data_IF_513825570348
#
_entry.id   IF_513825570348
#
_cell.length_a   1.000
_cell.length_b   1.000
_cell.length_c   1.000
_cell.angle_alpha   90.00
_cell.angle_beta   90.00
_cell.angle_gamma   90.00
#
_symmetry.space_group_name_H-M   'P 1'
#
loop_
_entity.id
_entity.type
_entity.pdbx_description
1 polymer ?
#
# COMPACT_ATOMS: atom_id res chain seq x y z
N UNK A 1 27.20 1.38 0.38
CA UNK A 1 25.77 1.85 -0.17
C UNK A 1 24.83 0.92 -0.05
N UNK A 2 23.50 0.77 -0.13
CA UNK A 2 22.68 -0.57 -0.50
C UNK A 2 22.36 -1.06 -2.04
N UNK A 3 22.45 -1.49 -2.59
CA UNK A 3 22.47 -1.80 -3.86
C UNK A 3 20.57 -2.31 -3.45
N UNK A 4 19.83 -2.01 -3.25
CA UNK A 4 18.52 -2.41 -2.69
C UNK A 4 17.41 -1.56 -3.61
N UNK A 5 16.85 -1.20 -4.36
CA UNK A 5 15.44 -0.51 -4.87
C UNK A 5 14.38 -1.22 -3.86
N UNK A 6 13.79 -0.26 -2.90
CA UNK A 6 12.12 -0.50 -2.52
C UNK A 6 11.62 0.10 -3.23
N UNK A 7 10.43 -0.90 -3.88
CA UNK A 7 8.95 -0.53 -4.92
C UNK A 7 7.74 -0.98 -3.89
N UNK A 8 7.30 0.33 -3.24
CA UNK A 8 6.34 0.26 -2.34
C UNK A 8 5.03 0.90 -2.81
N UNK A 9 4.00 -0.22 -2.36
CA UNK A 9 2.29 -0.03 -2.58
C UNK A 9 1.35 0.24 -1.67
N UNK A 10 0.57 1.43 -2.04
CA UNK A 10 -1.20 0.94 -1.29
C UNK A 10 -1.50 -0.06 -1.75
N UNK A 11 -2.64 -0.35 -1.66
CA UNK A 11 -3.29 -1.60 -2.00
C UNK A 11 -4.94 -0.97 -2.63
N UNK A 12 -5.82 -0.92 -1.89
CA UNK A 12 -6.70 -0.45 -2.69
C UNK A 12 -6.97 1.08 -3.59
N UNK A 13 -7.58 0.82 -4.54
CA UNK A 13 -7.60 1.95 -5.72
C UNK A 13 -6.00 1.58 -6.53
N UNK A 14 -5.19 1.10 -5.93
CA UNK A 14 -3.91 0.96 -6.52
C UNK A 14 -3.69 -0.05 -7.06
N UNK A 15 -3.44 -1.48 -6.27
CA UNK A 15 -3.29 -2.09 -6.90
C UNK A 15 -4.46 -3.67 -7.47
N UNK A 16 -5.76 -2.95 -6.72
CA UNK A 16 -6.96 -3.69 -6.21
C UNK A 16 -8.11 -2.66 -6.49
N UNK A 17 -9.10 -2.64 -7.09
CA UNK A 17 -10.90 -2.64 -6.58
C UNK A 17 -10.69 -2.21 -4.80
N UNK A 18 -11.22 -1.28 -4.46
CA UNK A 18 -11.62 -0.74 -2.55
C UNK A 18 -11.56 -2.78 -2.67
N UNK A 19 -11.19 -3.38 -1.79
CA UNK A 19 -11.51 -4.35 -0.82
C UNK A 19 -12.21 -4.52 0.05
N UNK A 20 -12.83 -3.41 0.88
CA UNK A 20 -13.18 -3.42 1.77
C UNK A 20 -14.92 -2.98 1.75
N UNK A 21 -15.07 -2.38 0.47
CA UNK A 21 -16.82 -2.17 -0.48
C UNK A 21 -16.90 -3.40 -1.12
N UNK A 22 -15.53 -3.89 -1.73
CA UNK A 22 -16.02 -5.48 -2.58
C UNK A 22 -16.59 -6.78 -1.36
N UNK A 23 -15.87 -6.58 -0.38
CA UNK A 23 -16.40 -7.20 0.80
C UNK A 23 -17.45 -7.48 1.28
N UNK A 24 -17.59 -6.28 1.85
CA UNK A 24 -19.28 -6.05 1.97
C UNK A 24 -20.21 -5.72 1.34
N UNK A 25 -20.00 -5.63 -0.42
CA UNK A 25 -20.95 -5.73 -1.40
C UNK A 25 -21.37 -7.60 -1.66
N UNK A 26 -20.24 -8.32 -1.33
CA UNK A 26 -19.76 -9.76 -1.54
C UNK A 26 -21.05 -10.62 -0.56
N UNK A 27 -20.84 -10.28 0.70
CA UNK A 27 -21.54 -10.43 2.05
C UNK A 27 -23.21 -9.90 1.87
N UNK A 28 -23.49 -9.30 0.98
CA UNK A 28 -24.61 -8.39 0.62
C UNK A 28 -25.34 -7.20 1.27
N UNK A 29 -24.03 -6.43 1.65
CA UNK A 29 -24.44 -5.36 2.52
C UNK A 29 -24.45 -4.08 1.17
N UNK A 30 -25.39 -3.05 1.44
CA UNK A 30 -25.66 -2.34 0.85
C UNK A 30 -24.46 -1.26 1.40
N UNK A 31 -23.49 -1.03 0.00
CA UNK A 31 -22.18 -0.09 0.36
C UNK A 31 -22.36 1.06 0.39
N UNK A 32 -23.26 2.03 -0.15
CA UNK A 32 -23.49 2.79 -0.38
C UNK A 32 -24.34 3.58 1.00
N UNK A 33 -25.10 2.77 1.40
CA UNK A 33 -25.57 2.98 2.45
C UNK A 33 -24.73 2.74 3.89
N UNK A 34 -23.64 1.91 3.92
CA UNK A 34 -22.50 1.50 4.62
C UNK A 34 -21.78 2.83 4.85
N UNK A 35 -21.05 3.37 3.79
CA UNK A 35 -20.51 4.30 3.60
C UNK A 35 -21.24 5.43 4.09
N UNK A 36 -22.58 6.01 3.51
CA UNK A 36 -23.05 7.32 3.63
C UNK A 36 -23.75 7.48 5.03
N UNK A 37 -24.74 6.38 5.62
CA UNK A 37 -25.44 6.62 6.70
C UNK A 37 -24.84 5.92 8.29
N UNK A 38 -23.48 5.01 7.97
CA UNK A 38 -23.24 4.90 8.80
C UNK A 38 -21.69 5.13 9.21
N UNK A 39 -20.53 4.98 8.37
CA UNK A 39 -19.80 5.39 8.73
C UNK A 39 -19.21 7.19 8.38
N UNK A 40 -20.43 7.62 7.54
CA UNK A 40 -20.29 9.39 7.05
C UNK A 40 -20.55 9.97 8.31
N UNK A 41 -21.70 9.81 9.37
CA UNK A 41 -21.95 10.61 10.45
C UNK A 41 -20.73 10.18 11.57
N UNK A 42 -19.61 9.34 11.36
CA UNK A 42 -19.02 9.30 12.78
C UNK A 42 -17.54 9.96 12.07
N UNK A 43 -17.24 10.51 11.02
CA UNK A 43 -16.28 11.23 10.39
C UNK A 43 -16.81 12.83 10.44
N UNK A 44 -18.21 13.22 9.61
CA UNK A 44 -18.51 14.78 9.45
C UNK A 44 -19.08 15.24 10.83
N UNK A 45 -19.71 14.32 11.92
CA UNK A 45 -20.23 15.00 12.87
C UNK A 45 -19.71 14.50 14.36
N UNK A 46 -18.86 13.75 14.23
CA UNK A 46 -18.26 13.15 15.40
C UNK A 46 -17.13 13.32 15.47
N UNK A 47 -16.02 13.44 14.78
CA UNK A 47 -14.91 13.88 14.53
C UNK A 47 -14.16 12.40 14.61
N UNK A 48 -14.19 11.72 13.85
CA UNK A 48 -13.45 9.99 13.73
C UNK A 48 -12.53 9.98 12.49
N UNK A 49 -11.20 9.58 12.86
CA UNK A 49 -10.71 9.01 11.43
C UNK A 49 -11.53 8.02 10.64
N UNK A 50 -11.03 7.87 9.40
CA UNK A 50 -11.62 7.15 8.26
C UNK A 50 -11.32 6.02 8.69
N UNK A 51 -10.21 5.32 9.31
CA UNK A 51 -10.03 3.96 9.29
C UNK A 51 -10.23 3.55 10.46
N UNK A 52 -9.82 4.19 11.79
CA UNK A 52 -10.77 3.73 13.22
C UNK A 52 -12.59 3.59 12.76
N UNK A 53 -13.17 4.32 12.22
CA UNK A 53 -14.22 4.82 11.92
C UNK A 53 -14.87 3.49 11.39
N UNK A 54 -14.38 3.37 9.81
CA UNK A 54 -14.63 1.72 9.20
C UNK A 54 -14.56 0.17 9.81
N UNK A 55 -13.73 0.05 10.32
CA UNK A 55 -13.38 -1.18 11.06
C UNK A 55 -14.46 -0.89 12.51
N UNK A 56 -14.83 -0.09 13.05
CA UNK A 56 -15.56 0.55 14.14
C UNK A 56 -17.59 -0.53 13.08
N UNK A 57 -17.65 0.21 11.86
CA UNK A 57 -18.94 -0.01 11.93
C UNK A 57 -18.75 -1.48 11.34
N UNK A 58 -17.57 -1.91 10.47
CA UNK A 58 -17.57 -3.76 10.38
C UNK A 58 -18.01 -4.35 11.95
N UNK A 59 -17.29 -4.09 13.03
CA UNK A 59 -17.62 -4.90 14.19
C UNK A 59 -19.04 -4.73 14.40
N UNK A 60 -19.50 -3.23 14.75
CA UNK A 60 -21.05 -3.62 14.57
C UNK A 60 -22.22 -4.09 13.75
N UNK A 61 -21.63 -4.02 12.47
CA UNK A 61 -22.51 -4.78 11.42
C UNK A 61 -22.18 -6.42 11.96
N UNK A 62 -21.07 -6.75 11.61
CA UNK A 62 -20.71 -8.26 12.67
C UNK A 62 -21.31 -8.56 13.70
N UNK A 63 -21.46 -8.21 14.43
CA UNK A 63 -22.26 -8.26 15.89
C UNK A 63 -24.15 -8.17 16.09
N UNK A 64 -23.91 -7.22 14.99
CA UNK A 64 -25.53 -7.25 14.56
C UNK A 64 -26.19 -8.84 14.03
N UNK A 65 -25.35 -9.35 13.21
CA UNK A 65 -25.97 -10.48 12.28
C UNK A 65 -26.51 -10.14 11.33
N UNK A 66 -27.02 -9.39 10.60
CA UNK A 66 -28.14 -9.14 9.37
C UNK A 66 -27.81 -9.86 7.94
N UNK A 67 -25.89 -9.62 8.17
CA UNK A 67 -25.22 -10.51 6.77
C UNK A 67 -24.02 -12.11 7.63
N UNK A 68 -25.08 -11.91 8.72
CA UNK A 68 -23.47 -12.77 9.66
C UNK A 68 -22.26 -12.55 10.20
N UNK A 69 -21.56 -13.85 11.18
CA UNK A 69 -20.15 -12.67 11.80
C UNK A 69 -19.47 -12.50 10.45
N UNK A 70 -18.68 -11.29 10.67
CA UNK A 70 -17.04 -11.52 9.75
C UNK A 70 -16.28 -12.09 10.39
N UNK A 71 -15.81 -13.10 9.71
CA UNK A 71 -14.94 -13.99 10.65
C UNK A 71 -13.27 -13.94 9.85
N UNK A 72 -12.44 -14.46 10.06
CA UNK A 72 -11.12 -14.51 9.67
C UNK A 72 -11.39 -15.38 8.60
N UNK A 73 -11.88 -16.51 8.22
CA UNK A 73 -11.66 -17.31 7.52
C UNK A 73 -12.97 -16.53 6.23
N UNK A 74 -13.84 -15.94 6.31
CA UNK A 74 -14.87 -15.31 5.19
C UNK A 74 -13.44 -14.16 4.93
N UNK A 75 -13.05 -13.06 5.48
CA UNK A 75 -11.88 -12.28 5.14
C UNK A 75 -10.26 -12.67 4.33
N UNK A 76 -10.38 -14.25 5.03
CA UNK A 76 -9.30 -14.87 3.98
C UNK A 76 -9.66 -15.05 2.39
N UNK A 77 -10.91 -15.77 2.79
CA UNK A 77 -11.53 -16.36 1.47
C UNK A 77 -11.53 -15.42 0.39
N UNK A 78 -12.50 -14.20 0.73
CA UNK A 78 -12.59 -12.58 0.05
C UNK A 78 -11.05 -12.56 -1.03
N UNK A 79 -9.58 -12.60 -0.05
CA UNK A 79 -8.97 -12.19 -0.26
C UNK A 79 -8.02 -12.97 -1.37
N UNK A 80 -8.52 -14.17 -1.30
CA UNK A 80 -8.16 -15.00 -2.48
C UNK A 80 -8.40 -14.92 -3.72
N UNK A 81 -10.04 -14.58 -3.83
CA UNK A 81 -10.64 -14.24 -5.16
C UNK A 81 -11.01 -12.67 -5.71
N UNK A 82 -10.41 -11.86 -4.78
CA UNK A 82 -10.10 -10.58 -4.78
C UNK A 82 -9.46 -10.55 -6.21
N UNK A 83 -10.59 -9.42 -7.35
CA UNK A 83 -10.26 -9.03 -8.50
C UNK A 83 -8.84 -8.35 -7.87
N UNK A 84 -8.07 -8.30 -9.35
CA UNK A 84 -6.51 -7.14 -9.03
C UNK A 84 -6.63 -6.48 -10.24
N UNK A 85 -6.18 -5.26 -10.40
CA UNK A 85 -5.88 -4.21 -11.70
C UNK A 85 -5.26 -5.59 -12.63
N UNK A 86 -5.63 -4.98 -14.25
CA UNK A 86 -5.03 -5.51 -15.05
C UNK A 86 -3.38 -5.40 -15.00
N UNK A 87 -2.87 -6.35 -15.17
CA UNK A 87 -1.02 -6.86 -15.44
C UNK A 87 -0.63 -6.60 -14.25
N UNK A 88 -0.95 -6.75 -12.64
CA UNK A 88 -0.85 -6.70 -11.55
C UNK A 88 -0.25 -8.24 -11.04
N UNK A 89 -0.81 -9.11 -11.72
CA UNK A 89 -0.39 -10.24 -11.39
C UNK A 89 1.08 -10.60 -12.37
N UNK A 90 1.41 -10.02 -13.08
CA UNK A 90 2.45 -10.63 -13.82
C UNK A 90 4.14 -8.96 -13.60
N UNK A 91 3.55 -8.01 -12.63
CA UNK A 91 4.36 -6.94 -12.53
C UNK A 91 5.62 -7.15 -11.98
N UNK A 92 5.66 -7.76 -10.94
CA UNK A 92 6.73 -8.22 -9.96
C UNK A 92 7.53 -9.15 -10.60
N UNK A 93 7.20 -10.10 -11.18
CA UNK A 93 8.26 -10.86 -12.16
C UNK A 93 8.75 -10.06 -13.42
N UNK A 94 7.68 -9.13 -14.19
CA UNK A 94 9.01 -8.65 -15.15
C UNK A 94 9.56 -7.53 -14.83
N UNK A 95 9.26 -6.60 -13.26
CA UNK A 95 10.24 -5.91 -12.99
C UNK A 95 11.69 -6.27 -12.79
N UNK A 96 11.47 -7.25 -11.84
CA UNK A 96 12.26 -8.20 -11.50
C UNK A 96 13.43 -8.68 -12.72
N UNK A 97 12.81 -9.33 -13.40
CA UNK A 97 13.41 -9.76 -14.73
C UNK A 97 13.87 -8.68 -15.34
N UNK A 98 13.45 -7.68 -15.60
CA UNK A 98 14.39 -6.26 -16.22
C UNK A 98 15.60 -5.74 -15.54
N UNK A 99 15.28 -6.00 -14.32
CA UNK A 99 16.65 -5.68 -13.00
C UNK A 99 17.72 -6.33 -13.36
N UNK A 100 17.46 -7.28 -13.33
CA UNK A 100 17.92 -8.82 -13.31
C UNK A 100 19.07 -8.97 -14.34
N UNK A 101 18.44 -8.41 -15.67
CA UNK A 101 19.07 -8.52 -17.29
C UNK A 101 20.00 -7.44 -16.91
N UNK A 102 19.71 -6.01 -16.80
CA UNK A 102 20.36 -4.84 -17.08
C UNK A 102 21.45 -4.43 -15.82
N UNK A 103 21.01 -4.41 -14.75
CA UNK A 103 21.58 -4.54 -13.50
C UNK A 103 22.34 -5.65 -12.26
N UNK A 104 22.54 -6.61 -13.28
CA UNK A 104 22.47 -7.79 -11.88
C UNK A 104 22.75 -7.78 -10.35
N UNK A 105 24.11 -6.60 -10.00
CA UNK A 105 24.05 -6.15 -8.52
C UNK A 105 22.86 -5.57 -8.07
N UNK A 106 21.82 -5.25 -8.29
CA UNK A 106 20.90 -4.65 -8.35
C UNK A 106 19.87 -5.59 -7.76
N UNK A 107 18.56 -5.05 -6.63
CA UNK A 107 18.02 -6.04 -5.81
C UNK A 107 16.86 -5.01 -5.93
N UNK A 108 15.40 -5.70 -6.09
CA UNK A 108 14.24 -5.28 -5.97
C UNK A 108 13.16 -6.02 -5.04
N UNK A 109 13.10 -4.96 -3.58
CA UNK A 109 11.89 -5.30 -2.89
C UNK A 109 11.25 -4.70 -3.24
N UNK A 110 9.67 -5.58 -2.88
CA UNK A 110 8.23 -5.37 -2.88
C UNK A 110 7.71 -4.97 -1.48
N UNK A 111 7.32 -4.00 -1.07
CA UNK A 111 6.51 -3.79 0.43
C UNK A 111 4.89 -2.92 -0.11
N UNK A 112 3.92 -3.66 0.94
CA UNK A 112 2.51 -3.18 1.07
C UNK A 112 2.18 -2.52 1.92
N UNK A 113 2.01 -1.38 2.37
CA UNK A 113 1.26 -0.45 3.09
C UNK A 113 0.04 -0.20 2.60
N UNK A 114 -1.04 -0.60 3.85
CA UNK A 114 -2.47 -0.33 3.40
C UNK A 114 -2.93 -0.37 4.36
N UNK A 115 -4.25 0.55 4.67
CA UNK A 115 -5.54 0.89 4.98
C UNK A 115 -6.04 0.18 5.85
N UNK A 116 -6.11 -1.04 4.60
CA UNK A 116 -7.45 -2.05 4.54
C UNK A 116 -7.02 -2.87 5.24
N UNK A 117 -7.58 -4.19 5.10
CA UNK A 117 -7.40 -5.42 6.18
C UNK A 117 -6.24 -6.30 5.88
N UNK A 118 -5.75 -6.42 6.38
CA UNK A 118 -3.99 -7.44 6.72
C UNK A 118 -4.84 -9.22 6.22
N UNK A 119 -5.93 -9.17 6.78
CA UNK A 119 -6.62 -10.59 6.36
C UNK A 119 -7.01 -10.71 5.30
N UNK A 120 -7.19 -9.89 4.37
CA UNK A 120 -7.92 -9.60 3.15
C UNK A 120 -6.55 -9.89 2.30
N UNK A 121 -5.58 -8.89 1.89
CA UNK A 121 -4.46 -8.52 1.54
C UNK A 121 -3.60 -9.46 1.80
N UNK A 122 -3.35 -10.22 2.55
CA UNK A 122 -2.25 -11.37 2.73
C UNK A 122 -2.79 -12.36 2.41
N UNK A 123 -4.10 -12.71 1.55
CA UNK A 123 -4.36 -13.81 0.84
C UNK A 123 -4.72 -13.86 -0.21
N UNK A 124 -4.21 -12.53 -0.88
CA UNK A 124 -4.49 -12.10 -2.62
C UNK A 124 -3.43 -13.32 -3.42
N UNK A 125 -3.55 -13.10 -4.35
CA UNK A 125 -2.54 -14.46 -5.29
C UNK A 125 -0.82 -13.43 -5.29
N UNK A 126 -0.91 -12.03 -4.73
CA UNK A 126 0.31 -11.86 -5.09
C UNK A 126 0.78 -11.12 -3.63
N UNK A 127 0.24 -11.63 -2.30
CA UNK A 127 0.59 -11.45 -1.53
C UNK A 127 2.16 -11.92 -0.90
N UNK A 128 2.39 -13.23 -1.91
CA UNK A 128 4.07 -13.42 -1.42
C UNK A 128 4.86 -12.77 -2.58
N UNK A 129 4.84 -11.76 -2.74
CA UNK A 129 5.48 -10.45 -3.59
C UNK A 129 6.13 -9.37 -2.79
N UNK A 130 5.31 -9.82 -2.03
CA UNK A 130 5.72 -8.44 -0.92
C UNK A 130 6.75 -9.02 0.09
N UNK A 131 8.06 -8.21 0.72
CA UNK A 131 8.98 -8.37 1.58
C UNK A 131 8.17 -8.50 2.80
N UNK A 132 7.63 -7.36 2.88
CA UNK A 132 6.30 -7.07 4.30
C UNK A 132 5.14 -6.53 3.86
N UNK A 133 3.74 -7.01 4.48
CA UNK A 133 3.08 -5.78 4.25
C UNK A 133 2.28 -5.92 5.90
N UNK A 134 2.15 -3.90 5.64
CA UNK A 134 1.50 -3.71 7.00
C UNK A 134 0.32 -2.81 6.61
N UNK A 135 -1.13 -3.76 7.26
CA UNK A 135 -2.55 -3.09 7.37
C UNK A 135 -2.95 -3.37 8.47
N UNK A 136 -4.36 -2.79 8.99
CA UNK A 136 -4.89 -3.15 9.84
C UNK A 136 -5.52 -4.36 10.34
N UNK A 137 -5.55 -4.71 11.39
CA UNK A 137 -5.81 -5.73 11.75
C UNK A 137 -7.19 -6.04 12.81
N UNK A 138 -7.93 -6.85 13.08
CA UNK A 138 -8.26 -7.41 14.14
C UNK A 138 -8.04 -8.71 15.31
N UNK A 139 -8.29 -8.44 16.33
CA UNK A 139 -8.65 -9.67 17.30
C UNK A 139 -9.91 -10.11 16.77
N UNK A 140 -10.00 -11.61 16.98
CA UNK A 140 -11.21 -12.50 16.96
C UNK A 140 -11.67 -12.75 18.24
N UNK A 141 -13.18 -13.46 18.43
CA UNK A 141 -13.71 -13.83 19.39
C UNK A 141 -13.81 -15.09 19.40
N UNK A 142 -14.29 -15.89 20.30
CA UNK A 142 -14.11 -17.70 20.44
C UNK A 142 -14.83 -18.03 18.82
N UNK A 143 -15.57 -16.83 18.54
CA UNK A 143 -16.82 -18.16 17.02
C UNK A 143 -15.71 -17.64 16.54
N UNK A 144 -14.86 -16.82 16.31
CA UNK A 144 -13.59 -16.31 15.27
C UNK A 144 -14.47 -15.27 14.66
N UNK A 145 -15.27 -14.63 15.23
CA UNK A 145 -15.95 -12.82 14.29
C UNK A 145 -14.69 -11.86 14.85
N UNK A 146 -14.65 -10.57 14.15
CA UNK A 146 -14.07 -9.36 14.18
C UNK A 146 -14.82 -9.12 15.75
N UNK A 147 -13.51 -8.35 16.48
CA UNK A 147 -14.32 -8.16 17.96
C UNK A 147 -13.78 -6.69 18.51
N UNK A 148 -12.21 -6.60 17.86
CA UNK A 148 -11.97 -4.87 17.99
C UNK A 148 -10.25 -5.07 17.17
N UNK A 149 -10.10 -3.51 16.58
CA UNK A 149 -8.86 -3.30 16.15
C UNK A 149 -7.83 -3.79 16.74
N UNK A 150 -6.67 -4.41 16.20
CA UNK A 150 -5.38 -4.32 17.40
C UNK A 150 -4.02 -3.97 16.56
N UNK A 151 -4.29 -4.09 15.18
CA UNK A 151 -3.86 -2.53 14.70
C UNK A 151 -4.80 -2.10 13.81
N UNK A 152 -4.08 -0.23 13.51
CA UNK A 152 -4.92 0.04 12.66
C UNK A 152 -3.71 1.25 11.76
N UNK A 153 -3.63 1.38 10.46
CA UNK A 153 -2.49 1.75 9.40
C UNK A 153 -3.72 3.29 9.14
N UNK A 154 -3.72 3.99 9.78
CA UNK A 154 -3.63 5.38 8.88
C UNK A 154 -3.10 6.00 7.84
N UNK A 155 -3.70 6.54 7.32
CA UNK A 155 -3.18 7.68 5.94
C UNK A 155 -1.69 8.27 6.35
N UNK A 156 -1.31 8.69 7.88
CA UNK A 156 -0.33 9.05 8.68
C UNK A 156 0.69 8.10 9.25
N UNK A 157 0.46 6.70 9.72
CA UNK A 157 1.14 5.37 9.55
C UNK A 157 1.68 5.49 8.08
N UNK A 158 1.06 5.66 7.42
CA UNK A 158 1.73 4.66 6.46
C UNK A 158 3.11 5.32 6.10
N UNK A 159 3.45 6.93 6.38
CA UNK A 159 4.90 6.81 6.83
C UNK A 159 6.16 6.79 7.55
N UNK A 160 5.19 5.94 8.49
CA UNK A 160 6.06 5.51 9.89
C UNK A 160 6.69 4.21 9.13
N UNK A 161 5.55 3.26 8.50
CA UNK A 161 6.65 2.38 7.44
C UNK A 161 7.40 2.29 6.35
N UNK A 162 7.42 3.35 5.99
CA UNK A 162 8.32 4.41 5.09
C UNK A 162 9.45 4.70 5.78
N UNK A 163 9.47 4.58 6.68
CA UNK A 163 10.85 4.62 7.78
C UNK A 163 11.45 3.59 8.51
N UNK A 164 10.63 2.78 8.51
CA UNK A 164 10.44 1.15 8.82
C UNK A 164 11.40 0.75 7.52
N UNK A 165 11.07 0.84 6.39
CA UNK A 165 11.54 0.42 5.34
C UNK A 165 13.28 0.83 4.95
N UNK A 166 13.14 2.30 5.17
CA UNK A 166 14.47 2.59 5.52
C UNK A 166 15.14 1.94 5.85
N UNK A 167 15.27 1.25 7.23
CA UNK A 167 15.95 1.40 8.51
C UNK A 167 16.15 -0.24 8.65
N UNK A 168 15.76 -0.61 7.24
CA UNK A 168 15.17 -2.54 7.57
C UNK A 168 14.37 -3.27 8.81
N UNK A 169 13.67 -2.24 9.17
CA UNK A 169 12.64 -3.18 10.61
C UNK A 169 11.58 -3.65 9.84
N UNK A 170 11.86 -5.09 9.06
CA UNK A 170 10.82 -5.54 8.77
C UNK A 170 11.16 -6.71 9.01
N UNK A 171 9.83 -7.13 8.29
CA UNK A 171 9.76 -9.02 8.56
C UNK A 171 9.19 -9.10 10.01
N UNK A 172 8.91 -10.38 10.48
CA UNK A 172 8.57 -10.62 11.73
C UNK A 172 8.88 -10.56 12.65
N UNK A 173 10.26 -10.31 13.05
CA UNK A 173 10.49 -10.05 14.32
C UNK A 173 11.04 -8.50 14.56
N UNK A 174 10.20 -7.97 13.51
CA UNK A 174 10.26 -6.19 14.33
C UNK A 174 8.75 -5.89 14.01
N UNK A 175 7.77 -6.67 14.13
CA UNK A 175 6.22 -6.20 13.94
C UNK A 175 5.94 -6.21 15.43
N UNK A 176 6.47 -6.18 16.46
CA UNK A 176 6.44 -6.36 18.25
C UNK A 176 7.13 -5.05 18.17
N UNK A 177 7.93 -4.43 17.21
CA UNK A 177 8.84 -3.22 18.23
C UNK A 177 8.30 -1.74 17.33
N UNK A 178 7.12 -1.17 17.29
CA UNK A 178 6.96 0.17 16.76
C UNK A 178 7.65 0.99 17.06
N UNK A 179 8.08 1.15 18.28
CA UNK A 179 9.65 1.93 18.34
C UNK A 179 10.67 2.37 18.13
N UNK A 180 11.02 1.12 17.48
CA UNK A 180 12.40 1.08 16.88
C UNK A 180 12.63 1.85 15.64
N UNK A 181 11.87 2.20 14.71
CA UNK A 181 11.55 3.41 14.12
C UNK A 181 12.44 4.80 14.83
N UNK A 182 11.91 5.02 15.81
CA UNK A 182 13.11 6.13 16.88
C UNK A 182 14.32 6.22 16.71
N UNK A 183 14.64 5.30 16.51
CA UNK A 183 16.38 4.89 16.79
C UNK A 183 16.84 5.84 15.79
N UNK A 184 17.67 6.18 15.59
CA UNK A 184 18.60 7.13 14.88
C UNK A 184 19.64 6.51 14.28
N UNK A 185 19.75 6.05 12.94
CA UNK A 185 20.51 5.51 12.42
C UNK A 185 21.61 6.61 11.29
N UNK A 186 22.77 6.03 10.87
CA UNK A 186 23.39 6.64 10.56
C UNK A 186 23.40 7.13 8.97
N UNK A 187 23.77 7.72 7.98
CA UNK A 187 22.82 7.45 6.21
C UNK A 187 23.40 6.76 5.66
N UNK A 188 25.13 6.15 5.81
CA UNK A 188 25.36 4.99 5.59
C UNK A 188 25.29 3.50 5.84
N UNK A 189 24.53 3.27 6.79
CA UNK A 189 24.45 2.47 7.49
C UNK A 189 22.92 2.10 7.50
N UNK A 190 21.81 2.65 6.72
CA UNK A 190 20.46 3.05 5.99
C UNK A 190 20.57 1.66 5.28
N UNK A 191 19.39 1.02 5.74
CA UNK A 191 19.26 -0.38 4.74
C UNK A 191 19.01 0.17 2.84
N UNK A 192 17.76 1.25 3.23
CA UNK A 192 17.12 1.72 1.90
C UNK A 192 17.09 3.08 2.03
N UNK A 193 18.02 3.89 1.55
CA UNK A 193 17.83 5.36 1.77
C UNK A 193 16.29 5.54 0.67
N UNK A 194 15.45 7.00 1.38
CA UNK A 194 14.41 7.28 0.61
C UNK A 194 14.53 7.80 -0.70
N UNK A 195 15.81 8.48 -1.46
CA UNK A 195 16.47 8.48 -2.51
C UNK A 195 16.30 7.08 -3.58
N UNK A 196 16.27 6.21 -2.74
CA UNK A 196 16.25 4.50 -3.56
C UNK A 196 14.86 4.13 -3.57
N UNK A 197 13.42 4.84 -2.85
CA UNK A 197 12.01 4.40 -3.51
C UNK A 197 11.21 4.86 -4.27
N UNK A 198 10.43 3.83 -4.35
CA UNK A 198 9.45 4.17 -5.76
C UNK A 198 8.24 3.92 -4.64
N UNK A 199 7.39 4.98 -4.60
CA UNK A 199 5.97 4.90 -3.40
C UNK A 199 4.99 4.70 -5.00
N UNK A 200 3.92 4.15 -4.95
CA UNK A 200 2.75 4.32 -5.63
C UNK A 200 1.30 4.04 -4.82
N UNK A 201 0.56 4.96 -5.20
CA UNK A 201 -0.72 4.79 -4.20
C UNK A 201 -1.85 6.01 -5.07
N UNK A 202 -2.88 5.52 -4.11
CA UNK A 202 -4.24 6.47 -4.95
C UNK A 202 -4.33 8.42 -4.89
N UNK A 203 -3.55 8.65 -4.32
CA UNK A 203 -3.37 10.38 -4.85
C UNK A 203 -3.81 11.04 -3.40
N UNK A 204 -5.06 10.37 -3.10
CA UNK A 204 -5.71 11.19 -1.92
C UNK A 204 -5.01 10.88 -0.65
N UNK A 205 -5.24 9.27 -0.02
CA UNK A 205 -4.74 9.19 1.09
C UNK A 205 -2.82 9.00 1.42
N UNK A 206 -2.29 9.05 0.43
CA UNK A 206 -0.72 8.61 0.07
C UNK A 206 -0.25 10.28 0.09
N UNK A 207 -0.84 11.28 0.03
CA UNK A 207 -0.20 13.05 -0.23
C UNK A 207 0.67 12.70 1.31
N UNK A 208 1.19 12.37 2.04
CA UNK A 208 2.47 12.38 3.76
C UNK A 208 2.98 11.56 2.66
N UNK A 209 2.99 10.56 1.97
CA UNK A 209 4.19 9.46 1.15
C UNK A 209 4.59 9.90 0.69
N UNK A 210 3.87 10.34 -0.77
CA UNK A 210 4.23 11.15 -1.88
C UNK A 210 5.23 12.31 -1.44
N UNK A 211 4.73 13.50 -0.82
CA UNK A 211 5.55 14.56 0.13
C UNK A 211 6.88 14.05 0.34
N UNK A 212 6.58 12.63 1.57
CA UNK A 212 7.90 12.13 1.79
C UNK A 212 9.18 11.94 1.12
N UNK A 213 9.04 11.15 0.16
CA UNK A 213 9.57 10.36 -0.93
C UNK A 213 9.43 11.70 -1.62
N UNK A 214 9.47 12.73 -2.25
CA UNK A 214 9.91 13.13 -3.56
C UNK A 214 10.98 14.35 -2.65
N UNK A 215 10.66 15.00 -1.49
CA UNK A 215 11.85 15.55 -0.40
C UNK A 215 12.72 14.98 -0.39
N UNK A 216 12.68 13.66 -0.83
CA UNK A 216 14.21 13.05 0.11
C UNK A 216 14.70 12.60 -1.32
N UNK A 217 14.18 12.88 -2.47
CA UNK A 217 14.86 12.25 -3.95
C UNK A 217 14.48 11.06 -4.53
N UNK A 218 13.03 10.55 -4.01
CA UNK A 218 12.85 9.29 -4.47
C UNK A 218 11.32 9.83 -5.77
N UNK A 219 10.94 8.17 -6.05
CA UNK A 219 9.85 8.68 -7.00
C UNK A 219 8.61 8.33 -6.66
N UNK A 220 7.60 9.20 -7.17
CA UNK A 220 6.23 8.84 -6.13
C UNK A 220 5.03 8.87 -7.44
N UNK A 221 4.38 8.26 -7.64
CA UNK A 221 3.40 7.80 -8.89
C UNK A 221 2.23 8.12 -7.94
N UNK A 222 0.85 8.44 -8.39
CA UNK A 222 -0.23 8.58 -8.10
C UNK A 222 -1.06 8.32 -9.30
N UNK A 223 -1.39 7.23 -9.02
CA UNK A 223 -2.90 6.35 -9.51
C UNK A 223 -4.41 6.41 -9.10
N UNK A 224 -4.93 6.32 -10.26
CA UNK A 224 -6.28 6.31 -9.96
C UNK A 224 -7.27 5.20 -11.00
N UNK A 225 -8.36 4.15 -10.35
CA UNK A 225 -9.21 3.61 -10.64
C UNK A 225 -10.19 4.10 -11.79
N UNK A 226 -10.40 3.37 -12.90
CA UNK A 226 -11.03 4.33 -14.44
C UNK A 226 -12.47 3.76 -13.62
N UNK A 227 -13.53 3.08 -12.46
CA UNK A 227 -14.07 2.76 -12.04
C UNK A 227 -14.53 3.97 -11.19
N UNK A 228 -13.67 4.73 -10.58
CA UNK A 228 -14.19 6.20 -9.79
C UNK A 228 -13.32 7.15 -10.40
N UNK A 229 -13.81 7.93 -11.08
CA UNK A 229 -13.69 8.90 -12.20
C UNK A 229 -13.48 9.95 -11.28
N UNK A 230 -14.03 9.99 -10.51
CA UNK A 230 -14.52 11.39 -9.87
C UNK A 230 -13.29 11.62 -8.71
N UNK A 231 -12.66 10.84 -8.71
CA UNK A 231 -11.31 10.83 -7.56
C UNK A 231 -10.01 10.95 -8.51
N UNK A 232 -10.35 11.20 -9.45
CA UNK A 232 -9.15 11.55 -10.92
C UNK A 232 -9.27 13.06 -10.86
N UNK A 233 -10.60 13.58 -10.28
CA UNK A 233 -10.57 15.47 -10.71
C UNK A 233 -9.57 15.61 -9.19
N UNK A 234 -9.92 15.05 -7.66
CA UNK A 234 -9.49 15.72 -7.11
C UNK A 234 -7.67 15.13 -6.83
N UNK A 235 -7.49 13.86 -8.05
CA UNK A 235 -6.35 13.79 -7.79
C UNK A 235 -5.40 14.92 -8.44
N UNK A 236 -6.08 15.59 -9.31
CA UNK A 236 -5.57 16.28 -10.38
C UNK A 236 -5.08 17.23 -9.66
N UNK A 237 -5.10 17.94 -8.78
CA UNK A 237 -4.99 19.02 -7.38
C UNK A 237 -3.51 19.08 -7.21
N UNK A 238 -3.35 17.47 -6.64
CA UNK A 238 -2.27 17.57 -6.22
C UNK A 238 -1.15 17.55 -6.80
N UNK A 239 -1.38 17.10 -8.37
CA UNK A 239 -0.34 17.25 -9.59
C UNK A 239 0.10 18.78 -9.73
N UNK A 240 -0.90 19.53 -9.66
CA UNK A 240 -0.82 21.35 -9.82
C UNK A 240 0.13 21.74 -8.35
N UNK A 241 0.18 20.66 -7.31
CA UNK A 241 0.53 21.11 -5.85
C UNK A 241 1.80 20.90 -5.53
N UNK A 242 2.83 19.66 -7.12
CA UNK A 242 3.32 19.23 -7.08
C UNK A 242 3.94 18.10 -6.20
N UNK A 243 2.83 17.50 -5.86
CA UNK A 243 3.26 16.15 -4.51
C UNK A 243 3.14 15.16 -5.38
N UNK A 244 2.51 14.70 -6.34
CA UNK A 244 2.63 13.84 -7.33
C UNK A 244 3.44 13.96 -8.90
N UNK A 245 4.09 12.85 -8.97
CA UNK A 245 5.26 12.88 -10.32
C UNK A 245 4.31 12.94 -11.68
N UNK A 246 2.70 11.68 -11.52
CA UNK A 246 2.40 11.73 -12.45
C UNK A 246 0.78 11.28 -11.90
N UNK A 247 -0.16 11.11 -12.51
CA UNK A 247 -1.43 10.78 -12.42
C UNK A 247 -1.80 9.53 -13.47
N UNK A 248 -1.54 8.12 -13.43
CA UNK A 248 -1.60 7.20 -14.21
C UNK A 248 -3.10 6.39 -13.88
N UNK A 249 -3.82 6.05 -15.23
CA UNK A 249 -4.70 5.10 -14.48
C UNK A 249 -4.13 3.87 -13.88
N UNK A 250 -5.04 2.88 -13.17
CA UNK A 250 -4.39 1.61 -12.20
C UNK A 250 -4.60 0.41 -12.61
N UNK A 251 -3.33 0.90 -14.09
CA UNK A 251 -3.38 -0.08 -15.45
C UNK A 251 -1.80 -0.69 -15.49
N UNK A 252 -1.80 -1.78 -15.06
CA UNK A 252 -0.19 -2.50 -15.18
C UNK A 252 0.61 -3.50 -16.24
N UNK A 253 -0.29 -3.88 -17.38
CA UNK A 253 0.61 -4.46 -18.38
C UNK A 253 1.16 -3.79 -19.04
N UNK A 254 1.87 -4.63 -19.78
CA UNK A 254 3.11 -4.19 -20.63
C UNK A 254 3.27 -3.20 -21.43
N UNK A 255 1.47 -2.64 -22.06
CA UNK A 255 1.01 -1.91 -22.67
C UNK A 255 0.54 -0.34 -21.92
N UNK A 256 0.70 -0.68 -20.48
CA UNK A 256 0.25 0.51 -19.84
C UNK A 256 1.28 2.12 -19.39
N UNK A 257 1.04 2.83 -19.80
CA UNK A 257 1.20 4.03 -19.32
C UNK A 257 2.32 3.59 -18.27
N UNK A 258 1.65 3.04 -17.25
CA UNK A 258 2.09 3.42 -16.01
C UNK A 258 3.28 2.27 -15.41
N UNK A 259 3.18 0.77 -16.37
CA UNK A 259 3.91 0.19 -16.30
C UNK A 259 5.18 0.77 -16.97
N UNK A 260 5.38 1.38 -18.11
CA UNK A 260 6.48 2.02 -18.57
C UNK A 260 7.12 2.92 -17.94
N UNK A 261 6.72 3.95 -17.33
CA UNK A 261 6.96 4.72 -16.42
C UNK A 261 7.68 4.32 -14.92
N UNK A 262 7.02 3.06 -14.28
CA UNK A 262 7.60 2.08 -13.21
C UNK A 262 8.82 1.26 -13.82
N UNK A 263 8.89 1.24 -15.05
CA UNK A 263 10.22 0.21 -15.93
C UNK A 263 11.35 1.63 -15.80
N UNK A 264 11.06 3.11 -16.54
CA UNK A 264 12.39 3.96 -16.68
C UNK A 264 12.32 4.11 -14.85
N UNK A 265 11.60 4.35 -14.23
CA UNK A 265 11.71 4.95 -12.52
C UNK A 265 12.82 4.01 -12.21
N UNK A 266 13.10 2.42 -11.87
CA UNK A 266 13.30 1.35 -11.98
C UNK A 266 14.74 1.83 -12.14
N UNK A 267 15.03 1.75 -13.68
CA UNK A 267 16.05 1.37 -14.17
C UNK A 267 16.67 2.34 -13.82
N UNK A 268 16.38 3.91 -13.56
CA UNK A 268 16.98 5.24 -13.66
C UNK A 268 17.39 5.37 -12.36
N UNK A 269 16.86 4.57 -11.35
CA UNK A 269 17.51 4.38 -9.60
C UNK A 269 18.42 3.17 -9.71
N UNK A 270 18.65 2.35 -10.77
CA UNK A 270 19.15 1.30 -10.86
C UNK A 270 20.16 1.84 -11.43
N UNK A 271 20.44 2.36 -12.13
CA UNK A 271 21.69 3.09 -12.84
C UNK A 271 22.46 3.78 -12.01
N UNK A 272 21.73 4.56 -11.34
CA UNK A 272 22.19 5.70 -10.26
C UNK A 272 23.07 4.55 -9.36
N UNK A 273 22.44 3.08 -8.72
CA UNK A 273 23.07 2.99 -7.90
C UNK A 273 24.26 2.04 -8.38
N UNK A 274 24.04 1.76 -9.80
CA UNK A 274 25.61 1.05 -10.13
C UNK A 274 26.80 1.84 -10.48
N UNK A 275 26.52 3.41 -10.73
CA UNK A 275 27.24 4.25 -11.03
C UNK A 275 28.15 4.84 -9.91
N UNK A 276 27.12 4.50 -8.44
CA UNK A 276 27.92 4.94 -7.21
C UNK A 276 28.61 3.80 -6.84
N UNK A 277 28.49 2.53 -6.92
CA UNK A 277 29.10 1.62 -6.40
C UNK A 277 30.61 1.45 -7.56
N UNK A 278 30.51 1.94 -8.39
CA UNK A 278 31.87 2.05 -9.37
C UNK A 278 32.86 3.18 -9.07
N UNK A 279 31.79 4.67 -8.68
CA UNK A 279 32.71 5.16 -7.92
C UNK A 279 33.14 4.90 -6.63
N UNK A 280 32.88 4.33 -5.82
CA UNK A 280 33.28 4.35 -4.56
C UNK A 280 34.05 2.70 -4.41
N UNK A 281 34.20 1.94 -5.49
CA UNK A 281 35.40 0.89 -5.25
C UNK A 281 36.48 1.17 -6.01
N UNK A 282 36.67 1.90 -6.67
CA UNK A 282 38.30 3.13 -7.03
C UNK A 282 38.70 3.85 -6.18
#
# INVERSE_FOLDING_TARGET
MSDVIALIFDFDDTLAPDSTSGFLADMGVDVEQFWTDRVGPLLFEQDWDPVPAYLYQMIALSDAGSHGPITRERLEEWGRRLPLHAGVETLFRRLREMVKVQHPQVQLEFYLISSGIGDVVRQTPIAHEFTDIWASEFIYDQAGAIRFPKRVVSFTDKTRYLFHIQKGIVGLASRNKPFEVNRKIAADKLRIPFEQMIFVGDGYTDIPCFSLIRRSGGVAFGVWDPRHRDKRSRAWGFIQEGRVSNLNQARYDDEAELYQWLEEAVESLAGRISLNNRIYRG
#
